data_IF_066795912501
#
_entry.id   IF_066795912501
#
_cell.length_a   1.000
_cell.length_b   1.000
_cell.length_c   1.000
_cell.angle_alpha   90.00
_cell.angle_beta   90.00
_cell.angle_gamma   90.00
#
_symmetry.space_group_name_H-M   'P 1'
#
loop_
_entity.id
_entity.type
_entity.pdbx_description
1 polymer ?
#
# COMPACT_ATOMS: atom_id res chain seq x y z
N UNK A 1 16.04 15.07 0.02
CA UNK A 1 14.69 14.81 0.75
C UNK A 1 13.50 15.25 -0.05
N UNK A 2 14.40 16.24 -1.46
CA UNK A 2 13.15 16.66 -2.35
C UNK A 2 13.04 15.80 -3.80
N UNK A 3 14.31 15.06 -3.88
CA UNK A 3 14.50 13.97 -4.96
C UNK A 3 13.58 12.73 -4.74
N UNK A 4 14.23 12.17 -3.39
CA UNK A 4 13.12 11.23 -3.18
C UNK A 4 11.86 11.06 -2.89
N UNK A 5 11.18 12.65 -2.29
CA UNK A 5 9.85 12.75 -2.17
C UNK A 5 9.03 13.04 -3.70
N UNK A 6 9.36 13.65 -4.25
CA UNK A 6 9.56 13.55 -5.40
C UNK A 6 9.35 12.17 -6.31
N UNK A 7 10.19 11.35 -6.70
CA UNK A 7 10.06 10.54 -6.81
C UNK A 7 9.00 9.09 -6.54
N UNK A 8 8.65 9.67 -5.42
CA UNK A 8 7.89 8.61 -4.22
C UNK A 8 6.63 8.53 -4.81
N UNK A 9 6.59 10.41 -4.92
CA UNK A 9 4.86 10.69 -5.21
C UNK A 9 4.41 10.55 -7.11
N UNK A 10 5.35 10.67 -7.69
CA UNK A 10 5.74 10.27 -8.78
C UNK A 10 5.39 8.25 -9.42
N UNK A 11 5.67 7.80 -8.59
CA UNK A 11 5.74 6.22 -8.59
C UNK A 11 4.07 5.73 -7.95
N UNK A 12 3.88 6.47 -6.86
CA UNK A 12 2.46 6.13 -6.66
C UNK A 12 1.49 6.92 -7.40
N UNK A 13 1.85 8.02 -7.82
CA UNK A 13 0.70 8.37 -8.93
C UNK A 13 0.61 7.42 -9.99
N UNK A 14 1.20 6.98 -10.81
CA UNK A 14 1.36 5.83 -11.52
C UNK A 14 0.84 4.72 -11.25
N UNK A 15 1.18 4.17 -10.21
CA UNK A 15 0.80 3.05 -8.98
C UNK A 15 -0.62 3.29 -9.38
N UNK A 16 -1.56 4.13 -8.49
CA UNK A 16 -2.82 4.53 -8.62
C UNK A 16 -3.50 4.34 -9.85
N UNK A 17 -2.86 5.19 -11.12
CA UNK A 17 -3.47 5.35 -12.47
C UNK A 17 -3.62 3.70 -13.11
N UNK A 18 -2.01 3.09 -13.25
CA UNK A 18 -2.41 1.76 -13.58
C UNK A 18 -3.74 1.01 -12.53
N UNK A 19 -3.42 1.18 -11.10
CA UNK A 19 -4.99 0.61 -10.84
C UNK A 19 -6.16 0.59 -11.29
N UNK A 20 -6.62 1.82 -11.54
CA UNK A 20 -7.92 2.77 -11.52
C UNK A 20 -8.14 2.55 -13.08
N UNK A 21 -7.11 2.36 -13.96
CA UNK A 21 -7.05 2.56 -15.54
C UNK A 21 -7.19 0.93 -15.92
N UNK A 22 -7.07 -0.09 -15.30
CA UNK A 22 -6.82 -1.34 -15.42
C UNK A 22 -8.45 -1.91 -14.37
N UNK A 23 -8.94 -1.26 -13.70
CA UNK A 23 -10.14 -1.67 -12.89
C UNK A 23 -11.45 -0.99 -13.63
N UNK A 24 -11.34 -0.23 -14.88
CA UNK A 24 -12.12 0.50 -15.31
C UNK A 24 -12.57 0.27 -17.02
N UNK A 25 -11.12 -0.34 -17.35
CA UNK A 25 -11.10 -0.43 -18.93
C UNK A 25 -11.24 -1.98 -19.23
N UNK A 26 -11.28 -2.64 -18.18
CA UNK A 26 -12.19 -4.34 -18.55
C UNK A 26 -13.33 -3.89 -18.61
N UNK A 27 -13.90 -5.01 -19.60
CA UNK A 27 -15.07 -5.35 -19.68
C UNK A 27 -16.17 -6.32 -18.91
N UNK A 28 -17.11 -6.51 -18.22
CA UNK A 28 -17.58 -7.07 -17.13
C UNK A 28 -17.66 -8.54 -17.36
N UNK A 29 -16.71 -9.11 -18.07
CA UNK A 29 -17.51 -10.97 -18.59
C UNK A 29 -16.53 -11.52 -17.71
N UNK A 30 -15.56 -11.71 -16.88
CA UNK A 30 -14.85 -12.48 -15.92
C UNK A 30 -14.12 -11.94 -14.97
N UNK A 31 -15.15 -11.03 -13.81
CA UNK A 31 -14.88 -10.37 -12.95
C UNK A 31 -13.43 -10.66 -11.71
N UNK A 32 -13.87 -12.01 -10.78
CA UNK A 32 -13.33 -12.70 -10.13
C UNK A 32 -11.77 -12.89 -10.68
N UNK A 33 -11.20 -13.71 -11.95
CA UNK A 33 -10.12 -14.35 -12.48
C UNK A 33 -9.03 -13.63 -12.90
N UNK A 34 -9.93 -12.39 -13.59
CA UNK A 34 -8.64 -10.93 -13.71
C UNK A 34 -8.46 -10.35 -12.29
N UNK A 35 -8.83 -9.97 -11.25
CA UNK A 35 -8.36 -9.72 -10.31
C UNK A 35 -7.40 -10.39 -9.37
N UNK A 36 -7.56 -11.61 -10.02
CA UNK A 36 -6.62 -12.74 -9.01
C UNK A 36 -5.30 -12.39 -10.10
N UNK A 37 -5.82 -12.40 -11.62
CA UNK A 37 -4.56 -12.40 -12.28
C UNK A 37 -3.14 -10.74 -12.17
N UNK A 38 -4.07 -10.07 -11.98
CA UNK A 38 -3.39 -8.74 -11.74
C UNK A 38 -2.69 -8.18 -10.06
N UNK A 39 -3.21 -9.10 -9.46
CA UNK A 39 -3.19 -9.20 -8.14
C UNK A 39 -1.33 -9.81 -8.03
N UNK A 40 -1.40 -11.48 -8.80
CA UNK A 40 -0.30 -11.97 -9.15
C UNK A 40 0.78 -11.18 -9.81
N UNK A 41 0.46 -10.64 -11.21
CA UNK A 41 1.45 -9.74 -11.62
C UNK A 41 1.77 -8.87 -10.95
N UNK A 42 1.47 -8.09 -9.95
CA UNK A 42 1.86 -7.29 -9.46
C UNK A 42 2.84 -7.39 -8.26
N UNK A 43 2.45 -8.48 -7.98
CA UNK A 43 3.28 -9.47 -6.33
C UNK A 43 4.62 -9.72 -7.21
N UNK A 44 4.21 -10.23 -8.26
CA UNK A 44 5.52 -10.68 -8.83
C UNK A 44 6.50 -9.87 -9.22
N UNK A 45 6.20 -8.86 -9.96
CA UNK A 45 7.21 -7.34 -10.67
C UNK A 45 7.32 -7.02 -9.24
N UNK A 46 6.75 -6.58 -8.43
CA UNK A 46 6.94 -5.84 -7.32
C UNK A 46 8.47 -6.91 -6.72
N UNK A 47 8.36 -8.16 -6.24
CA UNK A 47 9.13 -8.95 -5.64
C UNK A 47 10.46 -8.95 -6.46
N UNK A 48 9.93 -9.62 -7.89
CA UNK A 48 11.51 -9.14 -8.65
C UNK A 48 11.88 -8.11 -8.34
N UNK A 49 11.28 -6.56 -8.93
CA UNK A 49 12.07 -5.25 -8.33
C UNK A 49 12.84 -5.30 -7.09
N UNK A 50 12.34 -5.97 -6.17
CA UNK A 50 12.74 -5.95 -4.63
C UNK A 50 14.17 -6.99 -4.91
N UNK A 51 14.34 -7.47 -5.87
CA UNK A 51 15.34 -8.87 -5.64
C UNK A 51 16.26 -7.97 -6.57
N UNK A 52 16.13 -7.65 -7.27
CA UNK A 52 17.33 -6.90 -8.69
C UNK A 52 17.76 -5.56 -7.96
N UNK A 53 16.95 -4.77 -7.25
CA UNK A 53 17.49 -3.71 -6.41
C UNK A 53 18.59 -4.19 -5.43
N UNK A 54 17.80 -5.17 -4.40
CA UNK A 54 18.88 -5.60 -3.52
C UNK A 54 20.23 -6.28 -4.00
N UNK A 55 20.04 -6.97 -5.27
CA UNK A 55 21.19 -7.48 -6.03
C UNK A 55 22.21 -6.08 -6.56
N UNK A 56 21.46 -5.16 -6.71
CA UNK A 56 21.86 -4.13 -7.33
C UNK A 56 22.82 -3.54 -6.62
N UNK A 57 21.93 -3.17 -5.20
CA UNK A 57 23.03 -2.50 -4.31
C UNK A 57 24.02 -2.95 -3.55
N UNK A 58 24.32 -4.71 -3.58
CA UNK A 58 25.02 -5.59 -2.57
C UNK A 58 26.03 -5.58 -3.97
N UNK A 59 25.64 -5.73 -5.33
CA UNK A 59 27.01 -5.52 -6.08
C UNK A 59 27.90 -4.17 -6.29
N UNK A 60 27.01 -3.20 -5.86
CA UNK A 60 27.62 -1.81 -5.89
C UNK A 60 28.50 -1.49 -4.79
N UNK A 61 28.22 -2.32 -3.64
CA UNK A 61 28.75 -1.94 -2.56
C UNK A 61 30.43 -3.33 -3.01
N UNK A 62 29.75 -4.25 -3.14
CA UNK A 62 31.10 -5.55 -3.17
C UNK A 62 32.04 -5.14 -3.94
N UNK A 63 31.81 -4.37 -5.33
CA UNK A 63 32.42 -4.83 -6.52
C UNK A 63 32.80 -2.92 -6.68
N UNK A 64 32.16 -1.86 -6.70
CA UNK A 64 32.48 -0.83 -7.12
C UNK A 64 33.20 0.05 -5.76
N UNK A 65 32.78 -0.56 -4.14
CA UNK A 65 33.46 -0.24 -3.15
C UNK A 65 32.57 1.03 -2.46
N UNK A 66 31.13 0.89 -3.31
CA UNK A 66 30.14 1.96 -2.77
C UNK A 66 29.92 1.74 -1.01
N UNK A 67 30.32 2.96 -0.57
CA UNK A 67 30.27 2.90 0.94
C UNK A 67 29.25 4.20 1.43
N UNK A 68 28.14 3.59 2.66
CA UNK A 68 27.23 4.91 2.92
C UNK A 68 26.92 4.28 4.19
N UNK A 69 26.30 5.38 5.29
CA UNK A 69 25.59 4.86 6.46
C UNK A 69 24.59 4.04 6.57
N UNK A 70 23.92 4.01 4.99
CA UNK A 70 22.90 3.29 4.88
C UNK A 70 22.80 2.41 4.09
N UNK A 71 23.91 2.09 2.87
CA UNK A 71 24.00 0.85 2.27
C UNK A 71 25.04 -0.20 2.48
N UNK A 72 25.90 0.42 3.15
CA UNK A 72 27.10 -0.75 3.46
C UNK A 72 26.43 -1.60 4.62
N UNK A 73 25.64 -0.79 6.01
CA UNK A 73 24.79 -1.81 7.23
C UNK A 73 23.45 -2.92 5.95
N UNK A 74 22.81 -2.09 4.98
CA UNK A 74 22.06 -2.71 3.98
C UNK A 74 22.64 -4.13 3.51
N UNK A 75 23.85 -4.01 2.92
CA UNK A 75 24.82 -4.68 1.76
C UNK A 75 25.52 -6.09 3.13
N UNK A 76 25.45 -5.76 3.80
CA UNK A 76 25.91 -6.80 4.95
C UNK A 76 24.70 -7.50 5.63
N UNK A 77 23.96 -6.56 6.06
CA UNK A 77 22.59 -8.11 6.33
C UNK A 77 22.51 -8.87 5.62
N UNK A 78 22.86 -8.33 4.22
CA UNK A 78 22.53 -9.41 3.33
C UNK A 78 23.43 -10.55 2.63
N UNK A 79 25.20 -10.47 2.90
CA UNK A 79 25.79 -11.30 2.42
C UNK A 79 26.12 -11.47 3.94
N UNK A 80 26.05 -11.41 5.14
CA UNK A 80 26.90 -11.62 6.50
C UNK A 80 25.57 -11.58 7.61
N UNK A 81 24.05 -12.01 7.38
CA UNK A 81 23.23 -12.57 8.11
C UNK A 81 23.58 -12.35 9.68
N UNK A 82 23.51 -11.59 10.77
CA UNK A 82 23.28 -11.86 12.07
C UNK A 82 22.43 -13.01 12.48
N UNK A 83 22.97 -14.44 12.69
CA UNK A 83 21.95 -15.13 12.83
C UNK A 83 20.75 -15.02 14.09
N UNK A 84 21.40 -14.26 14.92
CA UNK A 84 20.79 -14.15 16.77
C UNK A 84 19.05 -13.43 16.17
N UNK A 85 19.36 -12.11 15.39
CA UNK A 85 18.57 -11.31 15.03
C UNK A 85 17.71 -12.18 13.39
N UNK A 86 17.65 -12.70 12.95
CA UNK A 86 17.92 -13.00 11.63
C UNK A 86 16.08 -13.98 11.64
N UNK A 87 15.70 -14.50 12.68
CA UNK A 87 14.83 -15.17 12.68
C UNK A 87 13.72 -13.59 13.34
N UNK A 88 14.04 -12.76 13.92
CA UNK A 88 13.18 -11.34 14.08
C UNK A 88 13.02 -10.67 12.67
N UNK A 89 13.97 -10.64 12.16
CA UNK A 89 13.66 -10.12 10.83
C UNK A 89 12.79 -10.71 9.76
N UNK A 90 12.81 -12.11 9.94
CA UNK A 90 11.87 -12.80 9.39
C UNK A 90 10.38 -12.80 9.34
N UNK A 91 10.26 -12.62 10.67
CA UNK A 91 8.78 -12.69 11.33
C UNK A 91 8.52 -11.48 10.73
N UNK A 92 9.53 -9.75 11.16
CA UNK A 92 9.08 -8.68 10.27
C UNK A 92 8.32 -8.57 9.17
N UNK A 93 9.24 -9.60 8.53
CA UNK A 93 9.07 -9.49 7.07
C UNK A 93 7.53 -9.95 6.87
N UNK A 94 7.35 -11.21 7.28
CA UNK A 94 5.91 -12.02 6.78
C UNK A 94 4.79 -11.10 7.28
N UNK A 95 4.81 -10.23 8.36
CA UNK A 95 4.10 -9.90 9.18
C UNK A 95 3.63 -8.19 8.03
N UNK A 96 4.92 -7.76 7.50
CA UNK A 96 4.88 -6.54 6.57
C UNK A 96 4.27 -6.93 5.37
N UNK A 97 5.05 -8.66 4.66
CA UNK A 97 3.85 -9.30 3.26
C UNK A 97 2.84 -9.31 3.22
N UNK A 98 1.96 -9.36 4.37
CA UNK A 98 0.38 -9.82 4.45
C UNK A 98 -0.04 -8.74 4.54
N UNK A 99 0.98 -7.09 5.05
CA UNK A 99 -0.06 -6.00 5.06
C UNK A 99 -0.17 -5.41 3.55
N UNK A 100 0.88 -5.86 2.84
CA UNK A 100 1.24 -5.55 1.92
C UNK A 100 0.25 -5.87 0.58
N UNK A 101 0.14 -7.27 0.83
CA UNK A 101 -1.02 -8.04 0.34
C UNK A 101 -2.40 -7.35 0.36
N UNK A 102 -3.04 -7.61 1.43
CA UNK A 102 -3.89 -6.14 1.91
C UNK A 102 -4.22 -5.00 1.39
N UNK A 103 -3.41 -4.45 1.55
CA UNK A 103 -3.49 -3.20 0.96
C UNK A 103 -3.63 -3.04 -0.60
N UNK A 104 -3.00 -3.88 -1.58
CA UNK A 104 -3.00 -4.01 -2.90
C UNK A 104 -5.07 -4.24 -2.71
N UNK A 105 -5.46 -5.39 -1.97
CA UNK A 105 -6.81 -5.95 -1.99
C UNK A 105 -7.65 -4.82 -1.83
N UNK A 106 -7.35 -3.67 -1.19
CA UNK A 106 -8.49 -2.89 -0.88
C UNK A 106 -8.57 -2.27 -1.78
N UNK A 107 -7.47 -1.53 -2.80
CA UNK A 107 -7.62 -0.71 -3.98
C UNK A 107 -8.44 -1.55 -5.12
N UNK A 108 -8.66 -2.34 -5.39
CA UNK A 108 -9.22 -3.49 -6.32
C UNK A 108 -10.96 -3.76 -5.80
N UNK A 109 -11.20 -3.49 -4.49
CA UNK A 109 -12.68 -3.32 -4.72
C UNK A 109 -13.46 -2.25 -5.19
N UNK A 110 -14.79 -3.18 -5.67
CA UNK A 110 -15.51 -2.69 -6.37
C UNK A 110 -16.72 -1.44 -5.76
N UNK A 111 -17.02 -0.30 -6.48
CA UNK A 111 -17.71 0.55 -5.78
C UNK A 111 -16.69 1.85 -4.80
N UNK A 112 -15.38 1.39 -5.08
CA UNK A 112 -14.57 2.37 -4.13
C UNK A 112 -13.80 3.21 -4.94
N UNK A 113 -14.04 4.65 -4.70
CA UNK A 113 -12.38 5.23 -5.41
C UNK A 113 -11.22 4.95 -5.01
N UNK A 114 -10.56 5.12 -6.14
CA UNK A 114 -8.97 5.13 -5.41
C UNK A 114 -8.17 5.86 -4.23
N UNK A 115 -9.20 6.83 -4.58
CA UNK A 115 -8.38 7.93 -3.64
C UNK A 115 -8.70 7.30 -2.25
N UNK A 116 -9.80 7.08 -2.42
CA UNK A 116 -10.19 6.63 -0.38
C UNK A 116 -10.03 5.52 0.20
N UNK A 117 -9.60 4.30 -0.74
CA UNK A 117 -8.79 3.24 -1.05
C UNK A 117 -7.33 3.45 -0.15
N UNK A 118 -6.99 5.12 -1.11
CA UNK A 118 -5.90 5.15 -0.66
C UNK A 118 -4.77 5.81 1.02
N UNK A 119 -6.31 6.59 0.98
CA UNK A 119 -6.15 7.32 2.07
C UNK A 119 -6.91 6.21 3.19
N UNK A 120 -7.52 5.56 3.38
CA UNK A 120 -7.79 4.25 4.18
C UNK A 120 -6.42 3.29 4.20
N UNK A 121 -5.58 3.66 3.37
CA UNK A 121 -4.36 2.40 3.69
C UNK A 121 -3.53 3.37 4.57
N UNK A 122 -3.41 4.90 4.10
CA UNK A 122 -1.95 5.54 5.01
C UNK A 122 -2.91 5.86 6.21
N UNK A 123 -4.43 5.76 7.00
CA UNK A 123 -4.84 6.04 7.66
C UNK A 123 -4.59 4.52 8.52
N UNK A 124 -4.49 3.72 8.43
CA UNK A 124 -4.26 1.93 8.63
C UNK A 124 -2.83 1.97 9.25
N UNK A 125 -1.76 2.54 7.95
CA UNK A 125 -0.46 2.00 8.49
C UNK A 125 0.11 3.45 9.51
N UNK A 126 -0.65 4.45 9.22
CA UNK A 126 0.11 5.55 10.64
C UNK A 126 -1.05 5.23 11.95
N UNK A 127 -1.61 4.72 12.30
CA UNK A 127 -2.25 3.81 13.11
C UNK A 127 -1.84 2.80 13.92
N UNK A 128 -1.21 1.86 13.03
CA UNK A 128 -0.22 0.55 12.75
C UNK A 128 1.25 1.12 13.49
N UNK A 129 1.77 2.10 12.74
CA UNK A 129 3.39 2.58 13.32
C UNK A 129 3.03 3.31 14.26
N UNK A 130 2.16 4.51 15.25
CA UNK A 130 1.86 5.09 16.15
C UNK A 130 1.81 3.78 17.56
N UNK A 131 0.69 2.42 17.07
CA UNK A 131 0.61 1.55 17.85
C UNK A 131 1.97 0.65 18.26
N UNK A 132 2.73 0.40 17.02
CA UNK A 132 4.22 -0.24 17.12
C UNK A 132 4.71 0.93 18.29
N UNK A 133 5.16 2.02 17.68
CA UNK A 133 5.95 2.78 18.17
C UNK A 133 5.86 2.88 19.95
N UNK A 134 4.32 3.35 20.30
CA UNK A 134 3.65 3.05 21.76
C UNK A 134 4.25 1.45 22.56
N UNK A 135 4.22 0.33 21.82
CA UNK A 135 4.72 -0.92 22.54
C UNK A 135 5.86 -0.83 22.47
N UNK A 136 6.51 -0.22 21.63
CA UNK A 136 8.23 -0.38 21.57
C UNK A 136 8.45 0.63 22.82
N UNK A 137 8.15 1.37 23.11
CA UNK A 137 8.20 2.60 24.11
C UNK A 137 7.85 1.91 25.65
N UNK A 138 6.94 1.45 25.78
CA UNK A 138 6.44 0.75 26.54
C UNK A 138 7.15 -0.61 27.34
N UNK A 139 7.98 -1.46 26.19
CA UNK A 139 8.01 -2.78 26.19
C UNK A 139 9.97 -2.80 26.66
N UNK A 140 10.46 -1.79 25.38
CA UNK A 140 11.45 -1.58 25.51
C UNK A 140 12.80 -0.09 25.90
N UNK A 141 11.71 0.48 26.50
CA UNK A 141 11.88 2.14 26.74
C UNK A 141 12.56 2.67 25.68
N UNK A 142 11.77 2.53 24.72
CA UNK A 142 12.23 3.65 23.31
C UNK A 142 11.81 4.82 23.43
N UNK A 143 11.95 5.71 22.43
CA UNK A 143 11.46 7.02 22.40
C UNK A 143 9.85 6.77 21.89
N UNK A 144 8.81 7.73 23.01
CA UNK A 144 7.36 7.45 22.74
C UNK A 144 6.88 8.64 21.28
N UNK A 145 5.89 8.48 20.77
CA UNK A 145 5.77 8.75 19.50
C UNK A 145 5.83 10.68 19.42
N UNK A 146 6.11 11.58 18.52
CA UNK A 146 6.34 12.73 18.90
C UNK A 146 4.71 13.33 18.80
N UNK A 147 4.54 14.51 18.91
CA UNK A 147 3.28 15.40 19.12
C UNK A 147 2.63 15.66 17.65
N UNK A 148 3.84 15.58 16.62
CA UNK A 148 3.78 15.89 15.41
C UNK A 148 2.52 14.53 14.91
N UNK A 149 2.46 13.40 15.24
CA UNK A 149 2.38 12.00 14.88
C UNK A 149 1.10 12.14 15.19
N UNK A 150 0.50 12.65 16.39
CA UNK A 150 -0.56 12.78 16.84
C UNK A 150 -1.59 13.91 16.22
N UNK A 151 -1.10 15.01 16.07
CA UNK A 151 -1.70 15.81 14.88
C UNK A 151 -2.22 15.14 13.76
N UNK A 152 -1.15 14.87 13.12
CA UNK A 152 -0.78 13.96 11.48
C UNK A 152 -2.29 13.02 12.02
N UNK A 153 -2.60 12.23 12.67
CA UNK A 153 -3.58 10.76 13.36
C UNK A 153 -4.89 11.70 12.95
N UNK A 154 -5.38 13.06 13.62
CA UNK A 154 -5.67 13.93 13.98
C UNK A 154 -6.64 14.04 12.46
N UNK A 155 -5.45 14.25 11.67
CA UNK A 155 -5.68 15.48 10.15
C UNK A 155 -6.27 14.23 9.44
N UNK A 156 -5.53 12.82 9.97
CA UNK A 156 -6.12 12.00 8.50
C UNK A 156 -7.40 11.48 9.02
N UNK A 157 -7.72 11.24 10.42
CA UNK A 157 -8.88 11.05 10.78
C UNK A 157 -9.96 11.89 9.96
N UNK A 158 -9.92 13.14 10.11
CA UNK A 158 -11.19 13.94 9.92
C UNK A 158 -10.73 13.68 8.14
N UNK A 159 -9.74 13.54 7.09
CA UNK A 159 -9.60 13.46 5.79
C UNK A 159 -11.14 12.39 5.86
N UNK A 160 -10.69 10.85 6.77
CA UNK A 160 -11.40 9.66 6.20
C UNK A 160 -12.43 10.08 6.50
N UNK A 161 -12.74 10.51 7.61
CA UNK A 161 -14.70 10.90 8.01
C UNK A 161 -14.98 11.47 6.83
N UNK A 162 -14.65 12.68 6.48
CA UNK A 162 -15.13 13.84 5.47
C UNK A 162 -14.98 12.91 3.76
N UNK A 163 -14.46 12.08 3.50
CA UNK A 163 -13.63 11.70 2.10
C UNK A 163 -15.45 10.16 2.64
N UNK A 164 -15.68 9.70 3.42
CA UNK A 164 -16.40 8.21 3.90
C UNK A 164 -17.72 8.76 3.68
N UNK A 165 -18.04 10.20 3.84
CA UNK A 165 -19.48 10.80 3.72
C UNK A 165 -19.64 11.13 2.12
N UNK A 166 -18.59 11.67 1.40
CA UNK A 166 -18.39 12.21 0.17
C UNK A 166 -18.81 10.39 -1.09
N UNK A 167 -18.16 9.99 -0.17
CA UNK A 167 -17.88 8.47 -1.02
C UNK A 167 -19.48 7.54 -0.42
N UNK A 168 -20.00 7.97 0.61
CA UNK A 168 -21.43 7.22 0.66
C UNK A 168 -22.76 7.66 -0.13
N UNK A 169 -22.38 9.59 -0.65
CA UNK A 169 -23.56 10.12 -1.03
C UNK A 169 -23.23 9.14 -2.12
N UNK A 170 -22.13 9.79 -2.99
CA UNK A 170 -21.59 8.66 -4.23
C UNK A 170 -22.55 7.42 -4.79
N UNK A 171 -22.55 6.86 -3.65
CA UNK A 171 -22.77 5.34 -4.24
C UNK A 171 -24.37 4.80 -4.24
N UNK A 172 -24.95 6.01 -3.26
CA UNK A 172 -26.51 6.04 -3.38
C UNK A 172 -26.79 6.56 -4.70
N UNK A 173 -25.98 8.24 -5.25
CA UNK A 173 -26.58 8.41 -6.04
C UNK A 173 -26.56 7.63 -7.73
N UNK A 174 -25.16 6.90 -7.26
CA UNK A 174 -24.63 5.40 -8.39
C UNK A 174 -25.88 4.11 -8.54
N UNK A 175 -26.29 3.94 -6.92
CA UNK A 175 -27.43 3.10 -7.00
C UNK A 175 -28.47 3.63 -8.14
N UNK A 176 -28.87 4.62 -7.08
CA UNK A 176 -30.58 5.29 -7.71
C UNK A 176 -30.42 5.32 -9.18
N UNK A 177 -29.39 5.30 -9.77
CA UNK A 177 -29.19 5.98 -11.44
C UNK A 177 -29.39 4.41 -11.82
N UNK A 178 -28.78 3.79 -11.41
CA UNK A 178 -28.59 2.19 -12.33
C UNK A 178 -30.00 1.48 -11.54
N UNK A 179 -30.70 2.10 -10.62
CA UNK A 179 -32.56 1.98 -10.77
C UNK A 179 -33.14 2.34 -11.61
N UNK A 180 -33.08 3.29 -12.15
CA UNK A 180 -33.65 4.44 -12.95
C UNK A 180 -33.45 3.78 -14.75
N UNK A 181 -32.05 3.01 -14.70
CA UNK A 181 -32.07 2.40 -15.93
C UNK A 181 -32.26 0.65 -16.64
N UNK A 182 -33.02 0.11 -15.29
CA UNK A 182 -33.37 -1.24 -15.61
C UNK A 182 -34.37 -1.18 -16.52
N UNK A 183 -34.52 -0.86 -17.91
CA UNK A 183 -35.61 -0.91 -18.46
C UNK A 183 -36.84 -1.88 -17.84
N UNK A 184 -37.83 -1.35 -18.53
CA UNK A 184 -39.52 -2.29 -18.59
C UNK A 184 -39.24 -3.17 -19.32
N UNK A 185 -38.13 -4.23 -19.51
CA UNK A 185 -38.61 -5.40 -20.61
C UNK A 185 -39.23 -6.34 -19.73
N UNK A 186 -40.47 -6.45 -19.46
CA UNK A 186 -41.17 -7.72 -19.28
C UNK A 186 -42.79 -7.28 -19.08
N UNK A 187 -43.49 -6.97 -20.26
CA UNK A 187 -44.76 -7.20 -20.47
C UNK A 187 -45.23 -7.15 -21.94
N UNK A 188 -45.04 -8.23 -22.50
CA UNK A 188 -45.38 -8.50 -23.71
C UNK A 188 -45.64 -10.01 -24.13
N UNK A 189 -46.19 -10.33 -23.43
CA UNK A 189 -47.01 -11.85 -24.04
C UNK A 189 -47.87 -11.51 -25.52
#
# INVERSE_FOLDING_TARGET
VIIVFGSYITAYSFRIYIMNYYKNTRKQESDKDNNKAFFAIEQISSTLALILITLGVVACVTVCGASGPRVTPFANAVTSPDMEWAPWAYLAGIGYGIVAFFSVFLFMFKGRTATFAGLVNRLTSLIAGTTATLLFAFAFTGDYPEIIDWISLIFIFAAVGFMGKAEKKRRREMSEAEGHQKPKEETSF
#
